data_IF_772258858623
#
_entry.id   IF_772258858623
#
_cell.length_a   1.000
_cell.length_b   1.000
_cell.length_c   1.000
_cell.angle_alpha   90.00
_cell.angle_beta   90.00
_cell.angle_gamma   90.00
#
_symmetry.space_group_name_H-M   'P 1'
#
loop_
_entity.id
_entity.type
_entity.pdbx_description
1 polymer ?
#
# COMPACT_ATOMS: atom_id res chain seq x y z
N UNK A 1 3.52 7.31 13.54
CA UNK A 1 2.93 7.72 13.28
C UNK A 1 1.92 8.35 11.77
N UNK A 2 1.40 7.31 11.31
CA UNK A 2 1.30 7.61 10.00
C UNK A 2 -0.10 8.31 9.62
N UNK A 3 0.47 10.01 10.23
CA UNK A 3 -0.66 11.18 9.66
C UNK A 3 -0.21 11.27 8.46
N UNK A 4 -1.78 11.99 7.54
CA UNK A 4 -1.49 13.03 6.48
C UNK A 4 -0.54 14.18 7.19
N UNK A 5 0.42 14.35 6.77
CA UNK A 5 0.82 15.60 7.41
C UNK A 5 0.85 16.74 5.86
N UNK A 6 0.52 16.21 4.82
CA UNK A 6 0.65 17.22 3.74
C UNK A 6 -0.52 18.56 3.69
N UNK A 7 -1.54 18.54 4.59
CA UNK A 7 -2.94 19.09 4.39
C UNK A 7 -3.87 18.99 3.66
N UNK A 8 -2.97 18.45 2.50
CA UNK A 8 -4.00 18.32 1.12
C UNK A 8 -4.29 17.07 0.99
N UNK A 9 -5.90 16.77 1.58
CA UNK A 9 -6.99 15.85 1.30
C UNK A 9 -6.90 15.22 -0.09
N UNK A 10 -7.06 14.19 -0.63
CA UNK A 10 -6.95 13.08 -1.72
C UNK A 10 -8.08 12.91 -2.12
N UNK A 11 -9.04 13.97 -2.97
CA UNK A 11 -10.21 13.93 -2.99
C UNK A 11 -10.79 12.86 -3.56
N UNK A 12 -11.94 12.32 -3.27
CA UNK A 12 -12.66 11.70 -3.59
C UNK A 12 -12.75 11.45 -5.32
N UNK A 13 -12.62 10.31 -6.17
CA UNK A 13 -12.75 10.22 -7.97
C UNK A 13 -11.25 10.78 -8.36
N UNK A 14 -10.58 11.21 -7.45
CA UNK A 14 -8.93 11.78 -7.93
C UNK A 14 -8.83 10.56 -8.78
N UNK A 15 -7.69 10.77 -9.57
CA UNK A 15 -6.52 10.37 -10.27
C UNK A 15 -5.50 10.14 -9.92
N UNK A 16 -4.78 9.58 -9.11
CA UNK A 16 -3.29 9.71 -8.85
C UNK A 16 -2.46 8.62 -9.22
N UNK A 17 -1.22 8.97 -9.88
CA UNK A 17 -0.06 8.54 -10.11
C UNK A 17 0.59 7.61 -8.70
N UNK A 18 0.80 6.52 -8.62
CA UNK A 18 1.27 5.26 -7.56
C UNK A 18 2.47 4.83 -8.80
N UNK A 19 4.14 4.82 -7.98
CA UNK A 19 4.80 4.08 -8.47
C UNK A 19 5.21 2.92 -7.60
N UNK A 20 5.35 1.59 -7.67
CA UNK A 20 5.15 0.52 -7.31
C UNK A 20 6.71 0.09 -7.69
N UNK A 21 7.43 -0.75 -6.49
CA UNK A 21 8.69 -1.24 -6.60
C UNK A 21 8.90 -2.88 -7.76
N UNK A 22 8.74 -1.62 -9.07
CA UNK A 22 8.88 -2.77 -10.25
C UNK A 22 9.87 -2.82 -11.05
N UNK A 23 11.01 -3.08 -11.64
CA UNK A 23 11.77 -2.36 -12.05
C UNK A 23 11.94 -3.12 -13.31
N UNK A 24 12.44 -2.60 -14.33
CA UNK A 24 12.75 -3.54 -15.67
C UNK A 24 13.76 -3.62 -15.96
N UNK A 25 14.76 -5.04 -16.17
CA UNK A 25 15.99 -5.14 -16.51
C UNK A 25 15.95 -5.95 -17.91
N UNK A 26 15.95 -5.06 -19.09
CA UNK A 26 16.01 -5.80 -20.28
C UNK A 26 14.29 -6.61 -20.58
N UNK A 27 14.11 -7.84 -20.44
CA UNK A 27 13.37 -8.46 -20.51
C UNK A 27 13.18 -9.35 -19.24
N UNK A 28 13.24 -8.72 -18.56
CA UNK A 28 13.36 -9.47 -16.69
C UNK A 28 12.82 -8.46 -15.70
N UNK A 29 11.74 -8.68 -15.75
CA UNK A 29 10.94 -7.58 -14.56
C UNK A 29 11.32 -8.13 -12.69
N UNK A 30 12.58 -7.30 -12.44
CA UNK A 30 12.81 -7.85 -11.03
C UNK A 30 11.90 -6.90 -9.95
N UNK A 31 11.32 -7.80 -8.85
CA UNK A 31 11.04 -6.87 -7.97
C UNK A 31 11.84 -7.10 -6.87
N UNK A 32 11.13 -6.53 -5.39
CA UNK A 32 11.76 -7.12 -4.15
C UNK A 32 11.10 -7.66 -3.52
N UNK A 33 12.21 -8.75 -2.69
CA UNK A 33 10.95 -10.25 -2.27
C UNK A 33 9.83 -9.78 -1.39
N UNK A 34 9.19 -9.99 -1.33
CA UNK A 34 7.87 -10.54 -0.64
C UNK A 34 7.00 -9.15 -1.57
N UNK A 35 7.49 -8.66 -2.30
CA UNK A 35 6.28 -7.88 -3.47
C UNK A 35 5.49 -8.59 -4.37
N UNK A 36 4.20 -7.67 -4.05
CA UNK A 36 3.31 -8.08 -4.86
C UNK A 36 2.69 -7.28 -5.90
N UNK A 37 2.16 -7.27 -6.77
CA UNK A 37 2.21 -6.22 -7.96
C UNK A 37 0.41 -6.05 -8.11
N UNK A 38 0.00 -4.80 -7.45
CA UNK A 38 -1.15 -4.39 -7.76
C UNK A 38 -2.30 -4.81 -9.13
N UNK A 39 -3.29 -5.66 -8.97
CA UNK A 39 -3.53 -6.33 -10.44
C UNK A 39 -4.68 -5.01 -10.72
N UNK A 40 -5.34 -5.06 -11.86
CA UNK A 40 -6.45 -4.09 -12.62
C UNK A 40 -7.84 -4.67 -11.53
N UNK A 41 -8.65 -3.75 -11.41
CA UNK A 41 -9.99 -4.14 -10.98
C UNK A 41 -9.77 -4.50 -9.73
N UNK A 42 -8.78 -4.83 -9.07
CA UNK A 42 -8.77 -4.74 -7.66
C UNK A 42 -8.86 -3.44 -6.72
N UNK A 43 -9.24 -4.04 -5.90
CA UNK A 43 -9.22 -2.47 -4.61
C UNK A 43 -8.32 -2.75 -3.40
N UNK A 44 -7.71 -1.92 -2.72
CA UNK A 44 -6.47 -1.95 -1.99
C UNK A 44 -6.43 -0.87 -0.75
N UNK A 45 -6.16 -1.01 0.38
CA UNK A 45 -6.01 0.29 1.13
C UNK A 45 -4.58 0.67 1.04
N UNK A 46 -4.15 1.65 0.45
CA UNK A 46 -2.63 1.93 0.26
C UNK A 46 -2.61 2.94 1.39
N UNK A 47 -1.14 2.80 2.12
CA UNK A 47 -0.36 3.58 2.89
C UNK A 47 0.55 4.36 2.12
N UNK A 48 0.91 5.51 1.70
CA UNK A 48 1.20 6.08 0.80
C UNK A 48 1.77 7.36 1.36
N UNK A 49 3.34 7.58 1.20
CA UNK A 49 4.03 8.77 1.37
C UNK A 49 4.20 9.77 -0.34
N UNK A 50 4.36 10.97 -0.37
CA UNK A 50 4.70 11.89 -1.38
C UNK A 50 6.37 11.10 -1.53
N UNK A 51 6.57 10.90 -2.88
CA UNK A 51 7.73 11.31 -2.79
C UNK A 51 8.55 12.97 -3.10
N UNK A 52 9.80 12.64 -2.73
CA UNK A 52 10.87 13.80 -2.38
C UNK A 52 11.23 14.34 -3.40
N UNK A 53 11.61 13.19 -4.46
CA UNK A 53 12.34 13.87 -6.03
C UNK A 53 11.30 13.77 -7.16
N UNK A 54 9.95 13.36 -6.95
CA UNK A 54 9.15 12.80 -7.77
C UNK A 54 7.52 13.65 -7.63
N UNK A 55 6.68 13.97 -8.43
CA UNK A 55 5.51 14.40 -7.99
C UNK A 55 4.56 13.17 -8.15
N UNK A 56 5.32 12.20 -7.53
CA UNK A 56 4.28 10.44 -7.60
C UNK A 56 4.10 10.59 -5.68
N UNK A 57 3.17 9.33 -5.83
CA UNK A 57 3.22 8.81 -5.03
C UNK A 57 4.10 7.45 -4.71
N UNK A 58 4.59 7.03 -3.47
CA UNK A 58 5.35 5.91 -3.43
C UNK A 58 4.55 5.23 -2.30
N UNK A 59 4.16 3.81 -2.13
CA UNK A 59 3.70 2.96 -0.94
C UNK A 59 4.97 3.25 0.16
N UNK A 60 4.83 3.13 1.36
CA UNK A 60 5.35 3.17 3.06
C UNK A 60 6.06 2.19 3.14
N UNK A 61 6.08 1.26 2.81
CA UNK A 61 6.69 -0.07 2.86
C UNK A 61 6.43 -1.37 1.51
N UNK A 62 7.53 -1.66 1.07
CA UNK A 62 7.37 -2.72 0.19
C UNK A 62 6.04 -3.70 -0.03
N UNK A 63 6.25 -4.57 1.54
CA UNK A 63 5.01 -5.38 2.20
C UNK A 63 3.71 -4.68 2.37
N UNK A 64 3.60 -4.06 3.45
CA UNK A 64 2.63 -3.35 4.27
C UNK A 64 2.25 -2.17 3.64
N UNK A 65 3.01 -1.81 2.53
CA UNK A 65 2.72 -0.04 1.75
C UNK A 65 1.22 -0.41 0.98
N UNK A 66 0.78 -1.11 0.65
CA UNK A 66 -0.78 -1.91 0.47
C UNK A 66 -1.00 -2.91 0.75
N UNK A 67 -2.24 -3.00 1.20
CA UNK A 67 -2.98 -4.30 0.96
C UNK A 67 -4.45 -4.78 1.17
N UNK A 68 -4.52 -5.67 0.37
CA UNK A 68 -6.24 -6.06 -0.74
C UNK A 68 -7.19 -5.45 0.57
N UNK A 69 -8.12 -4.86 0.06
CA UNK A 69 -9.42 -4.96 0.51
C UNK A 69 -10.11 -5.84 1.31
N UNK A 70 -10.07 -6.91 0.83
CA UNK A 70 -10.44 -8.36 1.09
C UNK A 70 -9.09 -9.00 1.86
N UNK A 71 -8.01 -8.47 1.71
CA UNK A 71 -6.91 -9.78 3.04
C UNK A 71 -7.24 -10.15 4.43
N UNK A 72 -7.98 -11.33 4.58
CA UNK A 72 -8.13 -11.41 6.10
C UNK A 72 -6.89 -11.09 6.73
N UNK A 73 -7.81 -10.77 8.41
CA UNK A 73 -6.42 -9.80 9.33
C UNK A 73 -5.51 -10.60 10.06
N UNK A 74 -5.83 -12.53 9.66
CA UNK A 74 -5.20 -13.50 9.85
C UNK A 74 -4.61 -14.65 8.54
N UNK A 75 -4.70 -13.73 7.85
CA UNK A 75 -4.13 -14.44 6.50
C UNK A 75 -2.60 -14.31 6.23
N UNK A 76 -2.11 -15.65 5.28
CA UNK A 76 -0.60 -15.88 5.22
C UNK A 76 0.29 -14.66 5.30
N UNK A 77 -0.11 -13.41 4.17
CA UNK A 77 0.51 -12.59 4.05
C UNK A 77 1.37 -11.41 5.68
N UNK A 78 -0.38 -11.59 5.88
CA UNK A 78 -0.11 -10.75 7.33
C UNK A 78 0.81 -11.03 8.07
N UNK A 79 0.23 -12.48 8.40
CA UNK A 79 1.64 -13.48 9.31
C UNK A 79 2.89 -13.18 9.47
N UNK A 80 3.03 -13.64 7.55
CA UNK A 80 4.37 -13.65 7.11
C UNK A 80 5.30 -11.84 7.08
N UNK A 81 4.78 -11.18 7.34
CA UNK A 81 4.88 -9.59 7.48
C UNK A 81 4.57 -8.70 8.53
N UNK A 82 4.22 -9.78 9.68
CA UNK A 82 3.39 -8.91 11.33
C UNK A 82 5.06 -8.19 12.01
N UNK A 83 6.23 -9.04 11.60
CA UNK A 83 7.45 -8.66 12.26
C UNK A 83 7.86 -7.45 11.19
N UNK A 84 7.74 -7.04 10.34
CA UNK A 84 7.63 -5.98 9.63
C UNK A 84 7.31 -4.63 9.66
N UNK A 85 5.84 -4.93 9.64
CA UNK A 85 4.99 -4.12 9.84
C UNK A 85 4.64 -3.03 11.12
N UNK A 86 4.60 -1.95 10.54
CA UNK A 86 4.35 -0.67 11.83
C UNK A 86 2.66 -1.51 12.46
N UNK A 87 2.72 -1.95 13.68
CA UNK A 87 1.62 -2.20 14.46
C UNK A 87 0.23 -0.97 14.11
N UNK A 88 0.67 -0.29 14.00
CA UNK A 88 -0.54 0.80 13.47
C UNK A 88 -1.42 0.67 11.82
N UNK A 89 -0.35 0.04 11.18
CA UNK A 89 -0.83 -0.35 9.50
C UNK A 89 -1.81 -1.56 10.06
N UNK A 90 -1.68 -2.44 10.88
CA UNK A 90 -2.69 -3.05 11.48
C UNK A 90 -4.11 -2.78 11.56
N UNK A 91 -3.96 -1.82 12.72
CA UNK A 91 -5.14 -1.57 13.24
C UNK A 91 -5.99 -0.35 12.32
N UNK A 92 -5.20 0.45 11.74
CA UNK A 92 -5.75 1.21 10.22
C UNK A 92 -6.58 0.57 9.47
N UNK A 93 -5.60 -0.71 8.75
CA UNK A 93 -6.17 -1.23 7.76
C UNK A 93 -7.80 -2.15 8.31
N UNK A 94 -8.01 -2.57 9.56
CA UNK A 94 -8.90 -3.03 10.33
C UNK A 94 -9.86 -1.92 9.97
N UNK A 95 -9.88 -0.85 10.58
CA UNK A 95 -10.78 0.37 11.35
C UNK A 95 -11.33 1.18 9.91
N UNK A 96 -10.61 0.74 8.60
CA UNK A 96 -10.45 1.42 7.13
C UNK A 96 -11.92 0.12 6.39
N UNK A 97 -11.45 -0.95 6.63
CA UNK A 97 -12.51 -1.81 6.52
C UNK A 97 -13.98 -1.86 7.00
N UNK A 98 -14.03 -1.72 8.19
CA UNK A 98 -15.03 -1.65 8.92
C UNK A 98 -15.79 -0.04 8.69
N UNK A 99 -15.13 0.79 8.18
CA UNK A 99 -15.46 2.09 7.79
C UNK A 99 -16.07 1.96 6.13
N UNK A 100 -15.26 1.65 5.29
CA UNK A 100 -15.74 1.93 3.71
C UNK A 100 -15.51 0.70 3.13
N UNK A 101 -15.93 -0.72 3.80
CA UNK A 101 -15.53 -2.51 2.92
C UNK A 101 -16.91 -2.00 3.40
N UNK A 102 -18.22 -2.81 2.91
CA UNK A 102 -19.51 -3.05 3.19
C UNK A 102 -19.65 -4.41 2.16
#
# INVERSE_FOLDING_TARGET
MHQNVLEDEIQKDKIIEIWENEFPDGDVICHLEGYEKMEIGKEYLLFLRKSMTDDCFIPLGVTYGKVSVVEEPDSEFIKLHAANMDPNVKTIAVQAREKYVQ
#
